data_IF_620305888206
#
_entry.id   IF_620305888206
#
_cell.length_a   1.000
_cell.length_b   1.000
_cell.length_c   1.000
_cell.angle_alpha   90.00
_cell.angle_beta   90.00
_cell.angle_gamma   90.00
#
_symmetry.space_group_name_H-M   'P 1'
#
loop_
_entity.id
_entity.type
_entity.pdbx_description
1 polymer ?
#
# COMPACT_ATOMS: atom_id res chain seq x y z
N UNK A 1 -12.54 24.88 -25.21
CA UNK A 1 -11.94 25.73 -26.55
C UNK A 1 -12.17 24.44 -27.77
N UNK A 2 -12.66 24.09 -28.42
CA UNK A 2 -13.36 22.74 -29.32
C UNK A 2 -12.47 23.23 -30.55
N UNK A 3 -11.59 22.78 -30.96
CA UNK A 3 -10.65 22.64 -32.26
C UNK A 3 -11.44 22.00 -33.47
N UNK A 4 -12.33 22.29 -34.07
CA UNK A 4 -12.79 21.53 -35.34
C UNK A 4 -11.35 22.23 -36.24
N UNK A 5 -11.35 21.20 -36.78
CA UNK A 5 -10.27 21.14 -38.13
C UNK A 5 -10.93 20.28 -39.99
N UNK A 6 -11.49 21.52 -40.06
CA UNK A 6 -12.16 20.97 -41.41
C UNK A 6 -10.87 20.90 -42.39
N UNK A 7 -10.88 19.76 -43.01
CA UNK A 7 -9.62 19.58 -43.54
C UNK A 7 -10.47 18.23 -45.27
N UNK A 8 -10.61 19.59 -46.22
CA UNK A 8 -10.91 18.81 -47.42
C UNK A 8 -9.63 17.87 -48.17
N UNK A 9 -10.88 16.85 -48.47
CA UNK A 9 -10.25 15.65 -48.72
C UNK A 9 -9.44 15.21 -49.85
N UNK A 10 -8.90 15.94 -50.72
CA UNK A 10 -8.85 15.63 -51.80
C UNK A 10 -6.91 15.68 -52.42
N UNK A 11 -6.30 16.40 -51.32
CA UNK A 11 -4.53 16.10 -51.63
C UNK A 11 -3.64 14.92 -50.96
N UNK A 12 -4.33 14.47 -50.10
CA UNK A 12 -3.37 13.41 -49.29
C UNK A 12 -2.73 12.18 -49.82
N UNK A 13 -3.63 11.73 -51.01
CA UNK A 13 -3.79 10.26 -51.78
C UNK A 13 -2.61 10.28 -52.67
N UNK A 14 -1.74 11.42 -52.79
CA UNK A 14 -0.79 11.42 -54.06
C UNK A 14 1.12 11.17 -54.19
N UNK A 15 0.96 11.71 -52.37
CA UNK A 15 2.79 11.81 -52.35
C UNK A 15 3.43 10.90 -51.69
N UNK A 16 2.49 9.42 -51.14
CA UNK A 16 3.15 8.71 -50.27
C UNK A 16 2.35 7.32 -50.29
N UNK A 17 2.14 7.04 -51.97
CA UNK A 17 1.80 5.36 -52.36
C UNK A 17 3.39 4.98 -52.78
N UNK A 18 3.70 4.12 -51.84
CA UNK A 18 4.48 2.82 -51.53
C UNK A 18 5.06 2.29 -50.66
N UNK A 19 4.60 2.23 -49.73
CA UNK A 19 4.65 1.10 -48.47
C UNK A 19 3.55 1.05 -47.34
N UNK A 20 2.12 0.74 -47.36
CA UNK A 20 1.47 0.40 -46.79
C UNK A 20 1.03 -0.98 -46.66
N UNK A 21 1.69 -1.53 -45.55
CA UNK A 21 0.78 -2.75 -44.82
C UNK A 21 -0.69 -2.31 -44.41
N UNK A 22 -1.40 -2.86 -44.74
CA UNK A 22 -2.98 -2.34 -44.80
C UNK A 22 -3.14 -1.93 -43.22
N UNK A 23 -3.59 -1.07 -42.61
CA UNK A 23 -4.33 -0.94 -41.57
C UNK A 23 -5.68 -1.59 -41.96
N UNK A 24 -6.49 -2.72 -40.77
CA UNK A 24 -7.68 -2.91 -41.33
C UNK A 24 -8.72 -1.94 -41.17
N UNK A 25 -9.43 -1.35 -41.70
CA UNK A 25 -10.86 -0.57 -41.63
C UNK A 25 -11.64 -0.67 -40.43
N UNK A 26 -11.21 -1.58 -40.13
CA UNK A 26 -12.87 -1.83 -38.77
C UNK A 26 -12.28 -1.54 -37.37
N UNK A 27 -11.39 -0.62 -37.21
CA UNK A 27 -10.90 0.11 -36.04
C UNK A 27 -12.22 1.13 -35.76
N UNK A 28 -13.33 0.68 -35.42
CA UNK A 28 -14.51 1.16 -34.14
C UNK A 28 -14.68 2.79 -33.93
N UNK A 29 -15.14 3.00 -35.45
CA UNK A 29 -15.84 4.14 -35.41
C UNK A 29 -17.07 4.22 -35.22
N UNK A 30 -18.10 4.64 -34.26
CA UNK A 30 -19.39 4.68 -33.85
C UNK A 30 -20.09 6.31 -34.39
N UNK A 31 -20.84 5.79 -35.69
CA UNK A 31 -21.44 6.69 -36.28
C UNK A 31 -22.75 7.36 -35.04
N UNK A 32 -22.60 9.07 -35.11
CA UNK A 32 -23.48 9.12 -34.54
C UNK A 32 -24.44 9.35 -34.65
N UNK A 33 -26.17 9.85 -34.32
CA UNK A 33 -27.39 10.55 -35.27
C UNK A 33 -27.37 11.37 -36.06
N UNK A 34 -26.37 12.13 -35.98
CA UNK A 34 -25.91 13.23 -36.96
C UNK A 34 -24.81 12.86 -38.15
N UNK A 35 -24.90 11.14 -38.23
CA UNK A 35 -24.11 11.16 -39.28
C UNK A 35 -22.04 11.30 -38.85
N UNK A 36 -21.91 12.03 -38.11
CA UNK A 36 -20.90 12.45 -37.43
C UNK A 36 -19.61 10.86 -37.29
N UNK A 37 -18.92 10.70 -37.86
CA UNK A 37 -17.89 9.33 -37.47
C UNK A 37 -16.87 9.71 -36.34
N UNK A 38 -17.23 9.78 -35.23
CA UNK A 38 -16.09 9.45 -34.17
C UNK A 38 -14.94 8.29 -33.98
N UNK A 39 -14.45 8.76 -33.79
CA UNK A 39 -13.15 7.63 -33.57
C UNK A 39 -13.43 7.33 -31.66
N UNK A 40 -12.82 6.07 -31.17
CA UNK A 40 -12.95 5.61 -29.60
C UNK A 40 -11.54 6.25 -29.20
N UNK A 41 -11.63 7.07 -28.06
CA UNK A 41 -10.75 7.35 -27.19
C UNK A 41 -9.40 6.49 -27.66
N UNK A 42 -9.40 5.35 -27.12
CA UNK A 42 -8.52 4.16 -27.36
C UNK A 42 -7.43 4.69 -28.84
N UNK A 43 -8.38 3.98 -29.51
CA UNK A 43 -8.24 4.00 -31.27
C UNK A 43 -7.12 5.92 -31.63
N UNK A 44 -7.75 6.75 -30.87
CA UNK A 44 -7.33 8.13 -30.80
C UNK A 44 -6.32 8.44 -30.53
N UNK A 45 -6.10 7.45 -29.08
CA UNK A 45 -4.64 7.25 -28.46
C UNK A 45 -3.03 6.25 -29.19
N UNK A 46 -4.16 5.50 -29.84
CA UNK A 46 -3.08 4.68 -30.42
C UNK A 46 -2.85 5.03 -31.74
N UNK A 47 -2.97 5.65 -32.55
CA UNK A 47 -3.29 6.37 -33.71
C UNK A 47 -2.22 7.60 -33.68
N UNK A 48 -2.22 8.71 -32.84
CA UNK A 48 -1.37 9.54 -32.25
C UNK A 48 -0.22 9.42 -31.92
N UNK A 49 -0.27 8.08 -30.73
CA UNK A 49 1.29 7.34 -30.41
C UNK A 49 1.80 7.18 -31.71
N UNK A 50 1.18 6.46 -32.79
CA UNK A 50 2.04 6.08 -34.10
C UNK A 50 2.72 7.19 -34.84
N UNK A 51 1.96 8.23 -34.78
CA UNK A 51 2.22 9.57 -35.49
C UNK A 51 2.83 10.43 -34.92
N UNK A 52 2.87 10.37 -33.47
CA UNK A 52 3.73 11.53 -32.60
C UNK A 52 4.08 11.59 -31.66
N UNK A 53 5.23 10.28 -31.68
CA UNK A 53 5.30 9.81 -30.45
C UNK A 53 5.97 10.12 -28.64
N UNK A 54 6.47 11.39 -30.04
CA UNK A 54 6.93 12.55 -28.87
C UNK A 54 5.75 12.89 -27.98
N UNK A 55 4.59 13.02 -28.53
CA UNK A 55 3.57 13.69 -27.62
C UNK A 55 2.61 12.77 -26.74
N UNK A 56 2.84 12.74 -25.32
CA UNK A 56 2.32 11.40 -24.63
C UNK A 56 1.17 12.26 -23.39
N UNK A 57 -0.04 11.28 -23.55
CA UNK A 57 -0.92 11.98 -22.98
C UNK A 57 -0.65 12.11 -21.55
N UNK A 58 -0.84 13.13 -20.65
CA UNK A 58 -0.84 12.91 -19.24
C UNK A 58 -1.77 11.66 -19.15
N UNK A 59 -0.91 10.35 -18.19
CA UNK A 59 -2.21 9.80 -17.29
C UNK A 59 -3.32 10.63 -16.26
N UNK A 60 -4.35 10.50 -16.05
CA UNK A 60 -4.86 11.29 -14.93
C UNK A 60 -4.16 10.67 -13.98
N UNK A 61 -3.34 11.70 -13.09
CA UNK A 61 -2.50 10.79 -11.63
C UNK A 61 -3.19 10.43 -10.67
N UNK A 62 -3.25 9.39 -10.45
CA UNK A 62 -3.30 9.22 -8.98
C UNK A 62 -1.90 9.17 -8.19
N UNK A 63 -1.27 9.43 -7.36
CA UNK A 63 -0.07 9.72 -6.55
C UNK A 63 0.99 10.15 -7.29
N UNK A 64 0.46 12.23 -7.27
CA UNK A 64 1.66 12.44 -7.70
C UNK A 64 2.88 13.10 -6.74
N UNK A 65 3.83 12.21 -6.91
CA UNK A 65 5.27 12.82 -6.04
C UNK A 65 5.43 14.26 -5.70
N UNK A 66 5.03 14.67 -4.81
CA UNK A 66 5.18 16.20 -4.14
C UNK A 66 6.41 16.60 -4.27
N UNK A 67 7.67 15.84 -4.55
CA UNK A 67 8.64 16.39 -4.83
C UNK A 67 8.96 16.46 -5.96
N UNK A 68 8.59 15.64 -7.24
CA UNK A 68 8.33 15.62 -8.49
C UNK A 68 7.79 17.01 -8.86
N UNK A 69 6.32 17.29 -8.06
CA UNK A 69 5.54 19.04 -8.74
C UNK A 69 6.57 19.76 -8.57
N UNK A 70 7.05 20.10 -6.99
CA UNK A 70 7.86 21.40 -6.67
C UNK A 70 9.14 21.47 -7.59
N UNK A 71 9.72 20.15 -7.53
CA UNK A 71 11.09 20.56 -8.64
C UNK A 71 10.50 20.50 -10.36
N UNK A 72 9.83 20.08 -10.60
CA UNK A 72 9.06 20.63 -12.14
C UNK A 72 9.05 22.21 -12.25
N UNK A 73 8.57 22.72 -11.10
CA UNK A 73 7.74 24.00 -10.91
C UNK A 73 8.92 25.12 -10.46
N UNK A 74 9.82 24.68 -9.42
CA UNK A 74 11.44 25.06 -9.73
C UNK A 74 12.32 25.46 -10.97
N UNK A 75 11.98 24.21 -11.85
CA UNK A 75 12.60 24.33 -13.05
C UNK A 75 12.05 25.08 -14.51
N UNK A 76 10.39 25.09 -14.23
CA UNK A 76 9.47 26.14 -14.69
C UNK A 76 10.13 27.81 -14.57
N UNK A 77 9.99 28.05 -13.12
CA UNK A 77 10.26 29.25 -12.56
C UNK A 77 11.32 29.80 -12.49
N UNK A 78 12.19 28.91 -12.63
CA UNK A 78 13.89 29.65 -13.03
C UNK A 78 14.28 30.72 -13.88
N UNK A 79 14.41 31.80 -13.63
CA UNK A 79 14.86 32.95 -14.09
C UNK A 79 16.33 33.09 -14.58
N UNK A 80 17.15 32.21 -14.08
CA UNK A 80 18.40 32.97 -14.92
C UNK A 80 19.00 31.19 -15.17
N UNK A 81 19.54 30.86 -16.17
CA UNK A 81 20.47 29.69 -16.84
C UNK A 81 20.84 28.67 -14.94
N UNK A 82 21.72 29.53 -14.94
CA UNK A 82 22.24 28.90 -13.71
C UNK A 82 21.33 28.12 -12.50
N UNK A 83 20.01 28.54 -12.13
CA UNK A 83 18.93 28.33 -11.40
C UNK A 83 18.65 27.04 -12.35
N UNK A 84 18.27 27.21 -13.83
CA UNK A 84 17.52 26.10 -13.97
C UNK A 84 18.64 25.32 -14.39
N UNK A 85 19.96 25.33 -14.55
CA UNK A 85 20.49 24.05 -14.71
C UNK A 85 20.53 23.46 -13.67
N UNK A 86 20.38 24.42 -12.15
CA UNK A 86 20.32 23.67 -10.60
C UNK A 86 19.28 23.09 -10.44
N UNK A 87 18.20 23.61 -10.64
CA UNK A 87 17.26 23.25 -10.79
C UNK A 87 16.69 22.09 -11.34
N UNK A 88 17.27 21.74 -12.97
CA UNK A 88 17.35 20.48 -13.91
C UNK A 88 18.27 19.46 -13.17
N UNK A 89 19.19 19.80 -12.61
CA UNK A 89 20.15 18.54 -12.04
C UNK A 89 19.22 17.97 -10.95
N UNK A 90 18.66 19.01 -10.04
CA UNK A 90 18.08 18.59 -9.09
C UNK A 90 16.80 17.42 -9.21
N UNK A 91 16.11 17.82 -10.35
CA UNK A 91 15.18 17.02 -10.82
C UNK A 91 15.63 15.58 -11.33
N UNK A 92 16.23 15.94 -12.07
CA UNK A 92 17.08 14.67 -12.73
C UNK A 92 17.77 13.99 -11.28
N UNK A 93 18.33 14.10 -10.83
CA UNK A 93 18.75 13.47 -9.34
C UNK A 93 17.46 12.51 -8.71
N UNK A 94 16.73 13.43 -8.56
CA UNK A 94 15.34 12.53 -7.71
C UNK A 94 14.81 11.74 -8.78
N UNK A 95 14.59 11.79 -9.43
CA UNK A 95 14.01 10.81 -11.08
C UNK A 95 15.01 9.65 -11.05
N UNK A 96 16.26 9.94 -11.16
CA UNK A 96 17.01 8.82 -11.13
C UNK A 96 17.33 8.04 -9.70
N UNK A 97 16.81 8.58 -8.75
CA UNK A 97 17.13 7.81 -7.13
C UNK A 97 15.83 6.97 -7.39
N UNK A 98 14.68 7.38 -7.61
CA UNK A 98 13.34 7.01 -7.52
C UNK A 98 13.26 5.38 -8.44
N UNK A 99 14.30 5.97 -9.72
CA UNK A 99 14.62 4.66 -10.79
C UNK A 99 14.99 3.74 -10.12
N UNK A 100 16.56 3.65 -9.42
CA UNK A 100 16.52 3.01 -8.93
C UNK A 100 16.65 2.35 -8.03
N UNK A 101 15.81 2.91 -6.70
CA UNK A 101 14.99 2.10 -6.30
C UNK A 101 13.78 1.27 -7.02
N UNK A 102 13.48 1.26 -7.63
CA UNK A 102 12.48 0.94 -8.64
C UNK A 102 13.50 -0.27 -9.15
N UNK A 103 14.39 -0.50 -9.23
CA UNK A 103 15.64 -1.17 -9.93
C UNK A 103 15.36 -2.22 -8.79
N UNK A 104 15.88 -2.13 -7.66
CA UNK A 104 16.08 -2.63 -6.47
C UNK A 104 14.53 -3.58 -6.20
N UNK A 105 13.76 -3.29 -6.12
CA UNK A 105 12.31 -3.41 -5.77
C UNK A 105 12.22 -4.69 -6.87
N UNK A 106 12.30 -4.47 -8.54
CA UNK A 106 12.39 -5.45 -9.13
C UNK A 106 13.19 -6.59 -8.63
N UNK A 107 14.56 -6.66 -8.26
CA UNK A 107 15.74 -7.35 -8.31
C UNK A 107 15.27 -7.79 -7.30
N UNK A 108 14.59 -7.79 -5.99
CA UNK A 108 14.21 -8.48 -4.78
C UNK A 108 12.69 -9.58 -5.36
N UNK A 109 11.79 -8.67 -6.30
CA UNK A 109 10.91 -9.82 -7.15
C UNK A 109 11.66 -10.18 -7.38
N UNK A 110 12.66 -10.44 -8.44
CA UNK A 110 13.42 -11.36 -9.12
C UNK A 110 13.97 -12.70 -8.50
N UNK A 111 14.66 -12.20 -7.36
CA UNK A 111 15.19 -13.30 -6.23
C UNK A 111 14.54 -13.89 -5.28
N UNK A 112 13.36 -13.61 -5.44
CA UNK A 112 11.94 -13.86 -4.15
C UNK A 112 11.24 -14.75 -5.16
N UNK A 113 10.89 -14.80 -6.09
CA UNK A 113 10.59 -15.81 -7.37
C UNK A 113 11.22 -16.84 -7.70
N UNK A 114 12.31 -17.05 -8.02
CA UNK A 114 13.40 -17.93 -8.25
C UNK A 114 13.33 -18.43 -6.95
N UNK A 115 13.51 -18.20 -5.68
CA UNK A 115 14.03 -18.77 -4.40
C UNK A 115 12.50 -19.29 -4.05
N UNK A 116 11.93 -18.85 -4.48
CA UNK A 116 9.75 -19.60 -4.25
C UNK A 116 10.04 -21.15 -5.41
N UNK A 117 10.73 -20.78 -6.60
CA UNK A 117 10.18 -21.68 -7.31
C UNK A 117 11.52 -23.22 -7.39
N UNK A 118 12.36 -22.47 -6.67
CA UNK A 118 13.13 -23.50 -5.85
C UNK A 118 12.56 -24.06 -4.17
N UNK A 119 11.69 -23.78 -4.10
CA UNK A 119 11.56 -24.16 -2.29
C UNK A 119 11.42 -25.04 -1.98
N UNK A 120 11.09 -26.58 -2.46
CA UNK A 120 11.45 -27.57 -2.17
C UNK A 120 12.93 -28.12 -2.30
N UNK A 121 14.17 -27.98 -2.47
CA UNK A 121 15.26 -28.17 -3.08
C UNK A 121 16.33 -27.04 -2.02
N UNK A 122 15.86 -26.29 -1.30
CA UNK A 122 16.06 -25.10 -0.55
C UNK A 122 15.88 -25.45 1.25
N UNK A 123 16.86 -25.39 1.80
CA UNK A 123 16.99 -25.77 3.31
C UNK A 123 16.70 -24.64 4.03
N UNK A 124 17.16 -23.08 3.22
CA UNK A 124 16.98 -22.19 4.29
C UNK A 124 16.71 -21.08 3.69
N UNK A 125 15.53 -20.40 3.13
CA UNK A 125 15.53 -19.13 2.17
C UNK A 125 15.92 -18.19 3.26
N UNK A 126 16.06 -17.66 2.20
CA UNK A 126 17.15 -15.70 2.54
C UNK A 126 16.60 -14.64 1.56
N UNK A 127 15.94 -14.76 0.52
CA UNK A 127 14.61 -14.14 -0.24
C UNK A 127 13.94 -13.63 -0.33
N UNK A 128 13.14 -14.11 0.77
CA UNK A 128 11.75 -13.64 1.02
C UNK A 128 11.54 -12.69 1.16
N UNK A 129 10.15 -12.00 0.38
CA UNK A 129 10.06 -10.78 0.16
C UNK A 129 8.84 -10.53 0.66
N UNK A 130 8.70 -9.38 1.28
CA UNK A 130 7.26 -8.97 1.65
C UNK A 130 7.22 -7.60 1.39
N UNK A 131 5.94 -7.27 0.40
CA UNK A 131 5.34 -5.47 0.36
C UNK A 131 4.54 -5.29 1.75
N UNK A 132 4.27 -4.58 2.26
CA UNK A 132 3.70 -4.25 3.19
C UNK A 132 2.66 -2.76 3.04
N UNK A 133 1.35 -2.28 3.05
CA UNK A 133 0.91 -0.93 3.21
C UNK A 133 -0.13 -0.74 3.61
N UNK A 134 -0.86 0.56 4.16
CA UNK A 134 -2.51 0.62 4.23
C UNK A 134 -3.29 0.87 3.27
N UNK A 135 -3.99 0.67 3.24
CA UNK A 135 -4.96 0.73 2.21
C UNK A 135 -6.19 2.18 2.64
N UNK A 136 -6.30 2.60 1.47
CA UNK A 136 -7.10 4.05 2.53
C UNK A 136 -8.34 2.93 3.14
N UNK A 137 -8.96 3.95 3.92
CA UNK A 137 -9.90 3.78 4.99
C UNK A 137 -11.22 3.61 4.37
N UNK A 138 -12.17 1.98 4.31
CA UNK A 138 -13.39 1.83 3.88
C UNK A 138 -14.43 1.94 5.04
N UNK A 139 -15.62 2.70 4.32
CA UNK A 139 -16.65 3.43 5.32
C UNK A 139 -18.06 2.34 4.83
N UNK A 140 -18.48 1.65 5.63
CA UNK A 140 -20.11 1.46 5.53
C UNK A 140 -21.18 1.81 6.29
N UNK A 141 -22.23 1.27 5.89
CA UNK A 141 -22.56 1.23 4.41
C UNK A 141 -21.75 1.57 3.25
N UNK A 142 -21.96 0.80 2.74
CA UNK A 142 -21.10 1.28 0.97
C UNK A 142 -22.47 0.71 -0.31
N UNK A 143 -22.98 1.49 -1.23
CA UNK A 143 -24.34 0.69 -1.85
C UNK A 143 -23.92 1.73 -2.98
N UNK A 144 -24.00 0.91 -4.30
CA UNK A 144 -23.51 1.34 -5.71
C UNK A 144 -24.34 2.61 -6.29
N UNK A 145 -25.71 2.46 -5.55
CA UNK A 145 -26.71 3.52 -6.11
C UNK A 145 -26.46 4.31 -4.37
N UNK A 146 -25.45 4.85 -4.27
CA UNK A 146 -25.46 5.51 -2.89
C UNK A 146 -26.44 6.95 -2.99
N UNK A 147 -27.33 7.15 -1.69
CA UNK A 147 -27.87 8.09 -1.93
C UNK A 147 -27.33 9.32 -1.03
N UNK A 148 -27.62 10.77 -1.95
CA UNK A 148 -26.40 11.58 -1.33
C UNK A 148 -26.30 12.31 0.00
N UNK A 149 -27.15 11.63 1.22
CA UNK A 149 -27.38 12.04 2.79
C UNK A 149 -26.04 11.63 3.08
N UNK A 150 -25.61 9.84 2.53
CA UNK A 150 -24.87 8.98 3.36
C UNK A 150 -23.21 10.00 2.95
N UNK A 151 -22.93 10.73 1.91
CA UNK A 151 -21.47 11.54 1.69
C UNK A 151 -21.58 12.04 2.58
N UNK A 152 -21.80 13.12 3.19
CA UNK A 152 -22.27 13.38 4.94
C UNK A 152 -21.95 12.96 6.33
N UNK A 153 -22.36 11.51 6.15
CA UNK A 153 -22.40 11.26 7.23
C UNK A 153 -20.97 10.24 7.24
N UNK A 154 -20.55 10.19 8.75
CA UNK A 154 -19.37 9.61 9.20
C UNK A 154 -19.60 8.04 9.07
N UNK A 155 -20.09 7.21 8.10
CA UNK A 155 -19.97 5.76 8.22
C UNK A 155 -18.89 5.11 8.69
N UNK A 156 -19.46 3.42 9.75
CA UNK A 156 -18.61 2.47 10.16
C UNK A 156 -17.37 2.30 9.10
N UNK A 157 -16.00 2.75 10.34
CA UNK A 157 -14.46 2.71 9.09
C UNK A 157 -14.46 1.76 9.37
N UNK A 158 -13.69 0.84 8.33
CA UNK A 158 -12.83 -0.73 8.44
C UNK A 158 -11.43 -0.12 7.79
N UNK A 159 -10.15 -0.35 8.41
CA UNK A 159 -8.50 -0.21 8.14
C UNK A 159 -8.74 -1.61 6.97
N UNK A 160 -8.11 -1.18 6.28
CA UNK A 160 -6.93 -2.59 5.93
C UNK A 160 -5.79 -2.25 5.42
N UNK A 161 -4.48 -3.30 6.12
CA UNK A 161 -3.88 -3.50 5.75
C UNK A 161 -3.56 -4.65 5.38
N UNK A 162 -2.29 -4.54 4.27
CA UNK A 162 -1.96 -5.73 3.31
C UNK A 162 -0.32 -6.07 3.46
N UNK A 163 -0.32 -6.99 3.95
CA UNK A 163 0.95 -8.29 3.77
C UNK A 163 1.03 -8.92 2.55
N UNK A 164 1.76 -8.78 1.56
CA UNK A 164 2.14 -9.41 0.16
C UNK A 164 3.38 -10.47 0.07
N UNK A 165 3.32 -11.39 0.34
CA UNK A 165 4.77 -12.19 0.31
C UNK A 165 4.69 -12.54 -1.66
N UNK A 166 5.56 -11.77 -1.84
CA UNK A 166 5.94 -11.43 -3.64
C UNK A 166 5.91 -12.41 -4.41
N UNK A 167 7.42 -13.52 -3.61
CA UNK A 167 7.46 -14.68 -4.50
C UNK A 167 6.35 -15.44 -4.53
N UNK A 168 5.80 -15.69 -3.67
CA UNK A 168 4.70 -16.76 -3.39
C UNK A 168 2.90 -16.47 -4.54
N UNK A 169 3.39 -14.93 -4.56
CA UNK A 169 2.16 -14.03 -4.91
C UNK A 169 1.02 -14.52 -4.39
N UNK A 170 1.13 -14.33 -2.84
CA UNK A 170 0.04 -14.50 -1.82
C UNK A 170 -0.14 -13.03 -1.10
N UNK A 171 -1.12 -12.45 -1.33
CA UNK A 171 -1.46 -10.91 -0.25
C UNK A 171 -2.43 -11.51 0.89
N UNK A 172 -2.41 -11.28 1.86
CA UNK A 172 -3.15 -11.13 3.02
C UNK A 172 -3.20 -10.24 3.70
N UNK A 173 -4.94 -9.90 3.24
CA UNK A 173 -5.62 -8.61 3.59
C UNK A 173 -6.33 -8.33 5.00
N UNK A 174 -5.80 -7.93 5.46
CA UNK A 174 -6.28 -7.78 7.36
C UNK A 174 -7.26 -6.69 7.26
N UNK A 175 -8.76 -7.24 7.81
CA UNK A 175 -9.46 -6.22 7.62
C UNK A 175 -9.55 -5.82 8.96
N UNK A 176 -10.15 -4.46 9.52
CA UNK A 176 -10.09 -4.70 11.09
C UNK A 176 -11.49 -3.41 11.09
N UNK A 177 -12.36 -3.75 11.53
CA UNK A 177 -13.53 -3.28 12.20
C UNK A 177 -13.40 -1.77 13.10
N UNK A 178 -14.01 -1.25 13.02
CA UNK A 178 -13.80 0.40 13.80
C UNK A 178 -14.19 -0.16 15.42
N UNK A 179 -14.34 -1.60 15.64
CA UNK A 179 -14.81 -1.66 17.09
C UNK A 179 -13.50 -2.88 17.67
N UNK A 180 -13.09 -2.86 16.98
CA UNK A 180 -11.91 -4.42 17.02
C UNK A 180 -10.28 -3.61 17.09
N UNK A 181 -10.49 -2.37 17.08
CA UNK A 181 -8.88 -1.65 17.14
C UNK A 181 -8.30 -1.37 18.46
N UNK A 182 -7.00 -0.96 18.65
CA UNK A 182 -6.20 -1.24 19.40
C UNK A 182 -7.24 0.01 20.44
N UNK A 183 -7.42 1.39 20.01
CA UNK A 183 -8.20 2.17 21.01
C UNK A 183 -9.62 2.59 20.38
N UNK A 184 -10.31 3.29 21.03
CA UNK A 184 -11.71 3.41 20.90
C UNK A 184 -12.07 3.84 19.38
N UNK A 185 -12.92 4.02 18.93
CA UNK A 185 -13.36 4.12 17.52
C UNK A 185 -11.98 3.98 16.47
N UNK A 186 -11.75 3.24 16.38
CA UNK A 186 -10.27 2.27 15.58
C UNK A 186 -9.88 3.68 15.55
N UNK A 187 -9.14 4.82 16.34
CA UNK A 187 -8.49 5.53 16.62
C UNK A 187 -7.14 4.53 16.83
N UNK A 188 -5.79 5.52 15.62
CA UNK A 188 -4.06 4.97 15.51
C UNK A 188 -4.18 3.69 15.12
N UNK A 189 -5.02 3.11 14.63
CA UNK A 189 -4.91 1.80 13.79
C UNK A 189 -4.73 1.44 12.65
N UNK A 190 -3.70 3.11 12.41
CA UNK A 190 -3.18 2.74 11.02
C UNK A 190 -1.33 2.99 11.92
N UNK A 191 -1.29 3.20 13.04
CA UNK A 191 -0.22 3.57 14.10
C UNK A 191 0.65 1.90 14.00
N UNK A 192 2.23 2.57 14.83
CA UNK A 192 2.88 1.34 14.82
C UNK A 192 2.54 0.22 15.64
N UNK A 193 1.75 0.12 16.79
CA UNK A 193 1.30 -1.28 17.43
C UNK A 193 0.44 -1.43 15.96
N UNK A 194 -0.20 -1.47 15.81
CA UNK A 194 -1.51 -1.57 14.17
C UNK A 194 -0.30 -3.06 13.32
N UNK A 195 0.52 -1.63 13.11
CA UNK A 195 1.42 -2.50 11.82
C UNK A 195 2.17 -3.30 12.26
N UNK A 196 2.40 -3.51 13.77
CA UNK A 196 3.81 -4.74 14.08
C UNK A 196 2.77 -5.83 14.12
N UNK A 197 1.53 -5.49 14.81
CA UNK A 197 0.88 -6.72 15.28
C UNK A 197 0.46 -7.23 13.94
N UNK A 198 0.06 -6.84 13.19
CA UNK A 198 -0.98 -7.52 11.83
C UNK A 198 0.65 -8.37 10.96
N UNK A 199 1.62 -7.81 11.10
CA UNK A 199 2.77 -7.83 10.26
C UNK A 199 3.41 -9.32 10.86
N UNK A 200 3.69 -9.14 12.55
CA UNK A 200 3.98 -10.09 13.35
C UNK A 200 3.54 -11.97 13.12
N UNK A 201 1.83 -11.47 13.07
CA UNK A 201 1.03 -12.40 12.92
C UNK A 201 1.22 -12.71 11.86
N UNK A 202 1.23 -12.12 10.72
CA UNK A 202 1.52 -12.42 9.45
C UNK A 202 2.56 -13.57 9.12
N UNK A 203 3.46 -13.28 9.82
CA UNK A 203 5.13 -13.34 9.53
C UNK A 203 5.32 -14.88 10.77
N UNK A 204 4.21 -14.87 11.39
CA UNK A 204 4.25 -16.49 12.36
C UNK A 204 3.25 -17.56 11.78
N UNK A 205 1.90 -16.75 11.02
CA UNK A 205 1.11 -17.89 10.39
C UNK A 205 1.37 -18.13 9.02
N UNK A 206 1.80 -17.06 8.35
CA UNK A 206 1.98 -17.37 6.84
C UNK A 206 3.56 -17.67 6.40
N UNK A 207 4.29 -17.30 7.31
CA UNK A 207 6.26 -16.83 6.53
C UNK A 207 6.73 -18.22 6.56
N UNK A 208 7.35 -18.45 5.85
CA UNK A 208 8.25 -20.34 5.52
C UNK A 208 9.31 -20.37 6.72
N UNK A 209 9.53 -19.90 7.31
CA UNK A 209 10.51 -19.52 8.47
C UNK A 209 12.00 -19.28 8.05
N UNK A 210 11.67 -18.61 7.02
CA UNK A 210 13.17 -17.99 6.86
C UNK A 210 14.24 -17.06 7.48
N UNK A 211 15.27 -17.48 7.36
CA UNK A 211 16.51 -17.07 7.48
C UNK A 211 17.31 -15.92 7.76
N UNK A 212 16.09 -15.33 6.07
CA UNK A 212 16.63 -13.65 5.81
C UNK A 212 15.36 -12.90 4.54
N UNK A 213 14.80 -12.09 5.17
CA UNK A 213 14.14 -11.41 4.52
C UNK A 213 14.20 -10.06 4.00
N UNK A 214 13.51 -9.91 3.11
CA UNK A 214 13.02 -8.21 2.79
C UNK A 214 11.72 -7.42 2.63
N UNK A 215 11.91 -6.37 3.31
CA UNK A 215 10.11 -5.98 3.76
C UNK A 215 10.52 -4.62 2.69
N UNK A 216 9.36 -4.46 1.43
CA UNK A 216 9.41 -3.32 1.38
C UNK A 216 8.21 -2.33 1.69
N UNK A 217 8.48 -1.29 1.94
CA UNK A 217 6.88 -0.26 2.27
C UNK A 217 7.12 1.44 1.68
N UNK A 218 5.89 2.02 2.18
CA UNK A 218 5.87 3.57 1.86
C UNK A 218 6.80 4.34 3.14
N UNK A 219 7.39 5.25 2.56
CA UNK A 219 8.05 6.20 3.78
C UNK A 219 7.16 6.99 4.31
N UNK A 220 6.19 6.55 5.45
CA UNK A 220 5.11 6.85 6.37
C UNK A 220 6.00 7.12 7.57
N UNK A 221 5.96 8.37 8.07
CA UNK A 221 6.60 7.97 9.75
C UNK A 221 5.33 7.72 10.57
N UNK A 222 4.38 7.56 10.05
CA UNK A 222 3.35 7.57 11.17
C UNK A 222 2.88 5.98 11.42
N UNK A 223 3.15 5.44 10.76
CA UNK A 223 3.29 3.62 10.67
C UNK A 223 4.62 2.78 9.98
N UNK A 224 4.83 3.01 8.98
CA UNK A 224 6.06 2.12 8.80
C UNK A 224 7.16 2.27 9.20
N UNK A 225 7.74 3.87 9.22
CA UNK A 225 9.02 4.61 9.35
C UNK A 225 8.76 5.42 10.49
N UNK A 226 9.24 4.54 11.45
CA UNK A 226 9.14 4.55 13.04
C UNK A 226 9.94 3.97 14.17
N UNK A 227 10.54 4.41 15.18
CA UNK A 227 11.44 3.80 15.94
C UNK A 227 11.31 2.25 16.24
N UNK A 228 9.74 2.26 16.10
CA UNK A 228 8.85 0.64 17.05
C UNK A 228 9.02 -0.33 15.86
N UNK A 229 9.19 0.36 14.14
CA UNK A 229 9.21 -0.52 13.40
C UNK A 229 10.10 -1.08 13.17
N UNK A 230 11.54 -0.44 13.15
CA UNK A 230 13.05 -0.48 13.63
C UNK A 230 13.24 -1.77 14.85
N UNK A 231 12.52 -0.89 15.79
CA UNK A 231 12.90 -1.41 17.01
C UNK A 231 12.66 -3.73 16.97
N UNK A 232 11.30 -3.52 16.26
CA UNK A 232 10.60 -4.74 16.31
C UNK A 232 11.22 -5.47 15.35
N UNK A 233 11.94 -4.80 14.48
CA UNK A 233 12.84 -5.94 13.18
C UNK A 233 14.13 -6.14 13.89
N UNK A 234 14.71 -5.14 14.81
CA UNK A 234 15.70 -5.31 15.42
C UNK A 234 15.65 -6.43 16.27
N UNK A 235 14.39 -6.87 17.16
CA UNK A 235 13.88 -8.05 18.02
C UNK A 235 14.02 -8.89 17.52
N UNK A 236 12.86 -9.19 16.29
CA UNK A 236 13.22 -10.02 15.60
C UNK A 236 14.48 -10.73 15.40
N UNK A 237 15.59 -9.87 14.79
CA UNK A 237 16.64 -10.61 14.91
C UNK A 237 17.44 -10.80 16.23
N UNK A 238 16.95 -10.09 17.54
CA UNK A 238 17.71 -10.07 18.60
C UNK A 238 16.68 -11.99 19.28
N UNK A 239 16.00 -12.14 18.81
CA UNK A 239 15.11 -13.63 19.09
C UNK A 239 15.72 -14.39 18.32
N UNK A 240 16.33 -14.17 17.38
CA UNK A 240 16.87 -15.36 16.42
C UNK A 240 15.66 -16.05 15.15
N UNK A 241 14.57 -15.01 15.19
CA UNK A 241 13.18 -15.30 14.41
C UNK A 241 13.94 -15.14 13.04
N UNK A 242 14.67 -14.21 12.68
CA UNK A 242 15.28 -14.05 11.37
C UNK A 242 17.27 -13.94 11.88
N UNK A 243 17.57 -14.53 10.76
CA UNK A 243 19.03 -14.01 10.72
C UNK A 243 19.46 -12.55 9.98
N UNK A 244 18.47 -12.18 8.94
CA UNK A 244 19.08 -10.82 8.36
C UNK A 244 17.52 -10.02 7.88
N UNK A 245 17.26 -9.25 8.49
CA UNK A 245 16.27 -8.07 7.84
C UNK A 245 16.26 -7.25 7.11
N UNK A 246 16.28 -6.45 5.99
CA UNK A 246 16.51 -5.35 4.70
C UNK A 246 15.15 -4.79 5.00
N UNK A 247 14.39 -3.84 5.48
CA UNK A 247 13.87 -2.88 5.78
C UNK A 247 13.82 -1.92 4.67
N UNK A 248 13.03 -1.44 3.28
CA UNK A 248 13.58 -0.55 1.85
C UNK A 248 12.13 0.11 2.30
N UNK A 249 12.31 1.39 2.15
CA UNK A 249 11.70 2.63 2.51
C UNK A 249 10.91 3.21 0.85
N UNK A 250 10.37 2.72 -0.12
CA UNK A 250 9.82 3.84 -1.40
C UNK A 250 9.21 4.87 -1.06
N UNK A 251 10.00 5.75 -2.46
CA UNK A 251 9.40 6.95 -2.25
C UNK A 251 7.99 7.41 -2.89
N UNK A 252 7.58 8.46 -1.90
CA UNK A 252 5.89 8.73 -1.51
C UNK A 252 6.07 8.99 -2.95
N UNK A 253 4.38 8.74 -3.78
CA UNK A 253 4.26 9.33 -5.00
C UNK A 253 5.22 8.44 -6.30
N UNK A 254 6.00 7.20 -5.83
CA UNK A 254 6.57 6.87 -6.68
C UNK A 254 6.50 5.03 -6.28
N UNK A 255 5.33 4.72 -5.14
CA UNK A 255 4.66 3.64 -4.42
C UNK A 255 4.17 3.08 -5.56
N UNK A 256 4.61 1.72 -6.36
CA UNK A 256 3.83 0.75 -7.29
C UNK A 256 4.53 -0.50 -6.90
N UNK A 257 3.71 -0.78 -6.00
CA UNK A 257 4.04 -2.36 -5.30
C UNK A 257 2.89 -3.21 -5.87
N UNK A 258 3.22 -4.38 -5.69
CA UNK A 258 1.40 -5.42 -5.85
C UNK A 258 0.68 -5.13 -4.36
N UNK A 259 1.37 -5.29 -3.63
CA UNK A 259 0.51 -4.45 -2.32
C UNK A 259 -0.36 -3.71 -2.59
N UNK A 260 -0.45 -2.33 -3.45
CA UNK A 260 -0.61 -1.17 -4.09
C UNK A 260 -1.81 -1.70 -5.05
N UNK A 261 -1.36 -2.02 -5.89
CA UNK A 261 -1.89 -2.98 -7.03
C UNK A 261 -3.56 -3.93 -6.62
N UNK A 262 -2.75 -4.54 -5.84
CA UNK A 262 -4.23 -5.32 -5.00
C UNK A 262 -5.01 -4.97 -4.24
N UNK A 263 -5.04 -3.53 -3.71
CA UNK A 263 -5.75 -2.95 -3.20
C UNK A 263 -6.32 -2.11 -4.55
N UNK A 264 -6.17 -1.70 -5.43
CA UNK A 264 -6.91 -0.96 -6.52
C UNK A 264 -7.90 -1.95 -7.21
N UNK A 265 -7.18 -3.27 -6.68
CA UNK A 265 -8.53 -3.99 -7.97
C UNK A 265 -9.68 -4.18 -6.65
N UNK A 266 -9.33 -4.31 -5.42
CA UNK A 266 -10.37 -4.86 -4.53
C UNK A 266 -11.34 -3.83 -4.53
N UNK A 267 -10.61 -2.45 -4.28
CA UNK A 267 -11.58 -1.21 -4.46
C UNK A 267 -11.99 -1.01 -5.99
N UNK A 268 -11.91 -1.42 -7.07
CA UNK A 268 -12.55 -1.06 -8.48
C UNK A 268 -14.18 -2.57 -8.27
N UNK A 269 -13.82 -3.14 -7.69
CA UNK A 269 -14.56 -4.20 -7.42
C UNK A 269 -15.81 -3.59 -6.08
N UNK A 270 -15.27 -3.44 -4.88
CA UNK A 270 -16.00 -2.75 -3.98
C UNK A 270 -16.86 -1.82 -4.54
N UNK A 271 -16.23 -0.56 -5.08
CA UNK A 271 -17.15 0.31 -5.98
C UNK A 271 -18.30 -0.34 -6.92
N UNK A 272 -18.66 -1.16 -6.99
CA UNK A 272 -19.58 -1.69 -7.99
C UNK A 272 -20.20 -2.76 -6.84
N UNK A 273 -20.08 -3.24 -5.74
CA UNK A 273 -21.26 -4.31 -4.46
C UNK A 273 -21.19 -2.89 -3.63
N UNK A 274 -22.30 -4.08 -3.40
CA UNK A 274 -23.34 -3.84 -2.24
C UNK A 274 -22.33 -4.47 -0.50
N UNK A 275 -22.18 -3.48 0.28
CA UNK A 275 -21.36 -4.17 1.49
C UNK A 275 -22.22 -2.81 2.84
N UNK A 276 -22.97 -3.94 3.84
CA UNK A 276 -23.76 -3.70 4.57
C UNK A 276 -23.78 -3.88 5.77
N UNK A 277 -22.93 -4.84 6.49
CA UNK A 277 -22.92 -5.49 7.41
C UNK A 277 -21.31 -5.50 8.32
N UNK A 278 -21.73 -5.47 9.77
CA UNK A 278 -20.53 -5.54 10.31
C UNK A 278 -19.29 -6.11 10.50
N UNK A 279 -20.19 -7.78 10.25
CA UNK A 279 -19.31 -8.52 10.41
C UNK A 279 -18.16 -8.80 9.08
N UNK A 280 -18.15 -7.93 8.49
CA UNK A 280 -17.16 -7.64 7.30
C UNK A 280 -17.64 -8.64 6.10
N UNK A 281 -18.50 -9.26 6.27
CA UNK A 281 -18.61 -10.53 5.57
C UNK A 281 -18.38 -9.98 3.81
N UNK A 282 -19.63 -9.15 3.69
CA UNK A 282 -20.08 -8.34 1.85
C UNK A 282 -18.24 -8.24 1.76
N UNK A 283 -17.60 -7.68 2.80
CA UNK A 283 -16.16 -7.15 2.41
C UNK A 283 -15.08 -8.09 2.05
N UNK A 284 -15.08 -9.01 2.73
CA UNK A 284 -13.97 -10.17 2.99
C UNK A 284 -14.23 -10.74 1.63
N UNK A 285 -15.58 -10.93 1.28
CA UNK A 285 -16.12 -11.75 -0.37
C UNK A 285 -15.32 -10.42 -1.12
N UNK A 286 -15.62 -8.75 -1.35
CA UNK A 286 -14.91 -8.36 -2.30
C UNK A 286 -13.68 -8.06 -2.69
N UNK A 287 -12.75 -8.60 -1.35
CA UNK A 287 -11.91 -8.63 -1.27
C UNK A 287 -11.05 -9.84 -1.91
N UNK A 288 -11.62 -11.26 -1.42
CA UNK A 288 -11.36 -12.39 -2.07
C UNK A 288 -11.81 -12.52 -3.76
N UNK A 289 -12.99 -12.28 -3.88
CA UNK A 289 -13.28 -11.87 -5.58
C UNK A 289 -12.22 -10.98 -6.61
N UNK A 290 -11.64 -9.92 -5.84
CA UNK A 290 -10.70 -9.22 -6.17
C UNK A 290 -9.44 -10.01 -7.10
N UNK A 291 -8.99 -10.97 -6.59
CA UNK A 291 -7.84 -11.46 -7.09
C UNK A 291 -7.80 -13.15 -6.39
N UNK A 292 -7.10 -13.82 -7.65
CA UNK A 292 -7.21 -15.45 -6.72
C UNK A 292 -6.06 -15.56 -5.44
N UNK A 293 -5.06 -14.22 -5.58
CA UNK A 293 -4.19 -14.70 -4.93
C UNK A 293 -4.40 -13.66 -3.65
N UNK A 294 -5.57 -13.35 -3.30
CA UNK A 294 -5.98 -12.28 -2.14
C UNK A 294 -6.48 -13.54 -0.92
N UNK A 295 -5.88 -13.54 -0.01
CA UNK A 295 -6.34 -13.63 1.24
C UNK A 295 -6.84 -12.95 2.12
N UNK A 296 -7.91 -13.19 2.91
CA UNK A 296 -8.88 -11.96 4.75
C UNK A 296 -8.02 -12.61 5.74
N UNK A 297 -7.94 -12.10 6.29
CA UNK A 297 -7.57 -12.02 7.85
C UNK A 297 -8.61 -11.26 8.42
N UNK A 298 -9.75 -11.50 9.53
CA UNK A 298 -10.38 -10.87 9.92
C UNK A 298 -10.60 -11.33 11.05
N UNK A 299 -10.44 -10.18 12.28
CA UNK A 299 -9.94 -10.02 13.80
C UNK A 299 -11.53 -10.99 13.92
N UNK A 300 -11.39 -11.96 14.42
CA UNK A 300 -12.28 -12.84 14.24
C UNK A 300 -12.63 -13.14 16.06
N UNK A 301 -13.51 -13.16 16.92
CA UNK A 301 -13.51 -13.56 18.00
C UNK A 301 -14.26 -14.62 18.41
N UNK A 302 -13.94 -15.78 18.28
CA UNK A 302 -14.59 -17.39 18.91
C UNK A 302 -14.21 -17.96 19.46
N UNK A 303 -15.00 -18.12 20.62
CA UNK A 303 -14.70 -18.98 21.89
C UNK A 303 -13.43 -18.45 22.75
N UNK A 304 -13.54 -16.54 22.94
CA UNK A 304 -12.63 -16.52 23.61
C UNK A 304 -11.10 -16.46 22.86
N UNK A 305 -10.96 -16.70 21.77
CA UNK A 305 -9.93 -16.96 20.60
C UNK A 305 -9.87 -15.63 19.81
N UNK A 306 -9.62 -14.67 19.49
CA UNK A 306 -8.87 -14.25 18.45
C UNK A 306 -7.83 -14.58 17.44
N UNK A 307 -8.53 -14.22 16.55
CA UNK A 307 -7.34 -14.72 15.18
C UNK A 307 -6.16 -14.15 15.34
N UNK A 308 -6.09 -12.79 15.83
CA UNK A 308 -4.55 -12.30 16.19
C UNK A 308 -4.79 -11.85 17.80
N UNK A 309 -3.89 -11.26 18.31
CA UNK A 309 -3.34 -10.76 19.40
C UNK A 309 -3.08 -8.87 19.41
N UNK A 310 -3.98 -8.34 19.72
CA UNK A 310 -3.20 -7.03 20.23
C UNK A 310 -2.35 -6.98 21.48
N UNK A 311 -1.14 -5.84 20.71
CA UNK A 311 -0.01 -6.22 22.00
C UNK A 311 0.15 -4.44 21.53
N UNK A 312 0.97 -4.13 23.26
CA UNK A 312 1.39 -2.59 23.31
C UNK A 312 3.06 -3.08 22.78
N UNK A 313 3.63 -2.63 21.54
CA UNK A 313 4.34 -3.00 21.37
C UNK A 313 5.68 -1.40 21.60
N UNK A 314 4.76 -0.74 21.30
CA UNK A 314 5.39 1.10 22.02
C UNK A 314 6.22 1.11 23.07
N UNK A 315 5.74 0.95 24.25
CA UNK A 315 6.40 0.65 25.42
C UNK A 315 7.29 -0.20 25.56
N UNK A 316 7.33 -1.72 25.28
CA UNK A 316 8.21 -2.93 25.61
C UNK A 316 9.53 -2.36 24.49
N UNK A 317 9.14 -1.58 22.71
CA UNK A 317 10.43 -2.04 22.21
C UNK A 317 11.06 -0.55 22.63
N UNK A 318 10.37 0.66 23.44
CA UNK A 318 11.10 1.27 24.09
C UNK A 318 11.82 1.52 25.31
N UNK A 319 11.53 0.63 26.05
CA UNK A 319 12.58 -0.08 26.78
C UNK A 319 13.97 -0.90 26.23
N UNK A 320 14.07 -2.12 25.47
CA UNK A 320 14.66 -2.28 24.86
C UNK A 320 15.68 -1.44 24.07
N UNK A 321 15.21 -1.13 22.92
CA UNK A 321 15.73 0.57 22.20
C UNK A 321 15.59 2.08 21.89
N UNK A 322 16.50 2.32 21.56
CA UNK A 322 16.96 3.66 21.44
C UNK A 322 16.39 4.55 20.08
N UNK A 323 15.49 5.36 19.57
CA UNK A 323 15.38 5.40 18.35
C UNK A 323 16.93 5.67 17.31
N UNK A 324 16.61 5.28 16.11
CA UNK A 324 17.41 5.79 15.14
C UNK A 324 17.80 7.46 14.95
N UNK A 325 18.69 7.74 15.44
CA UNK A 325 18.90 9.33 14.98
C UNK A 325 18.97 9.86 13.32
N UNK A 326 18.46 11.02 13.84
CA UNK A 326 17.59 11.38 11.81
C UNK A 326 17.12 10.29 10.89
N UNK A 327 15.88 9.26 11.58
CA UNK A 327 15.37 8.37 10.90
C UNK A 327 14.72 8.61 9.40
N UNK A 328 14.13 9.66 9.36
CA UNK A 328 13.83 10.87 8.17
C UNK A 328 14.73 10.26 7.19
N UNK A 329 15.81 10.64 7.21
CA UNK A 329 16.90 10.84 6.43
C UNK A 329 17.20 9.38 5.15
N UNK A 330 16.51 8.55 6.25
CA UNK A 330 17.61 7.05 5.58
C UNK A 330 16.46 5.90 5.12
N UNK A 331 16.57 5.35 3.88
CA UNK A 331 15.36 4.24 2.98
C UNK A 331 15.82 3.57 3.57
N UNK A 332 17.04 2.77 4.18
CA UNK A 332 17.29 1.45 3.79
C UNK A 332 17.93 1.39 5.48
N UNK A 333 17.28 -0.15 5.63
CA UNK A 333 17.52 -0.62 6.93
C UNK A 333 17.87 -1.73 7.05
N UNK A 334 19.10 -2.36 7.83
CA UNK A 334 19.32 -3.67 7.47
C UNK A 334 19.99 -4.01 9.13
N UNK A 335 19.50 -4.81 9.91
CA UNK A 335 19.38 -5.97 10.75
C UNK A 335 20.06 -7.14 10.76
N UNK A 336 20.83 -7.62 11.05
CA UNK A 336 21.62 -8.68 11.21
C UNK A 336 22.07 -9.30 12.68
N UNK A 337 22.32 -10.83 12.23
CA UNK A 337 22.60 -11.41 13.63
C UNK A 337 24.31 -11.67 13.88
N UNK A 338 24.67 -10.84 12.87
CA UNK A 338 26.44 -10.71 13.51
C UNK A 338 26.49 -9.22 13.82
N UNK A 339 25.46 -8.32 13.87
CA UNK A 339 25.93 -7.68 14.75
C UNK A 339 24.31 -6.71 15.55
N UNK A 340 24.36 -7.92 16.76
CA UNK A 340 23.46 -7.78 16.91
C UNK A 340 22.29 -6.15 17.95
N UNK A 341 21.49 -5.70 17.62
CA UNK A 341 21.24 -4.18 17.69
C UNK A 341 22.20 -3.13 16.92
N UNK A 342 22.47 -3.57 16.10
CA UNK A 342 23.41 -2.28 15.07
C UNK A 342 22.77 -2.43 14.21
N UNK A 343 21.84 -1.27 13.61
CA UNK A 343 21.13 -1.21 12.70
C UNK A 343 22.34 -0.37 11.52
N UNK A 344 22.00 -1.38 10.30
CA UNK A 344 23.10 -0.62 9.01
C UNK A 344 22.21 0.42 8.46
N UNK A 345 22.27 1.78 7.97
CA UNK A 345 21.65 2.85 7.91
C UNK A 345 22.14 3.17 6.22
N UNK A 346 20.97 3.51 5.43
CA UNK A 346 21.81 4.14 4.21
C UNK A 346 20.25 5.03 3.86
N UNK A 347 21.02 6.53 3.02
CA UNK A 347 20.18 7.48 2.89
C UNK A 347 19.22 7.08 0.92
N UNK A 348 20.24 6.29 0.87
CA UNK A 348 19.40 5.99 -0.76
C UNK A 348 20.11 4.36 -1.08
N UNK A 349 19.45 3.74 -2.11
CA UNK A 349 19.32 2.40 -2.41
C UNK A 349 21.39 2.27 -2.39
N UNK A 350 22.20 3.27 -3.09
CA UNK A 350 23.73 2.72 -3.47
C UNK A 350 24.36 3.75 -2.41
N UNK A 351 23.49 4.46 -1.37
CA UNK A 351 24.14 5.51 -0.37
C UNK A 351 25.28 4.73 0.50
N UNK A 352 26.18 5.64 1.22
CA UNK A 352 27.43 5.28 2.33
C UNK A 352 26.21 4.39 3.30
N UNK A 353 26.97 3.17 3.66
CA UNK A 353 26.49 2.63 5.08
C UNK A 353 27.12 3.47 6.33
N UNK A 354 25.77 3.40 6.80
CA UNK A 354 26.30 3.62 8.19
C UNK A 354 25.71 3.09 9.45
N UNK A 355 26.98 2.59 10.39
CA UNK A 355 26.30 1.61 11.55
C UNK A 355 25.90 2.20 12.76
N UNK A 356 24.45 2.65 13.54
CA UNK A 356 24.15 3.04 14.72
C UNK A 356 23.17 2.03 15.04
N UNK A 357 24.46 2.09 17.06
CA UNK A 357 23.77 1.20 17.77
C UNK A 357 22.47 1.88 18.33
N UNK A 358 21.57 0.99 18.39
CA UNK A 358 20.32 1.05 18.89
C UNK A 358 20.01 0.02 20.24
N UNK A 359 20.97 0.03 20.82
CA UNK A 359 20.97 -0.91 22.17
C UNK A 359 20.65 -0.07 23.03
N UNK A 360 19.41 -0.15 24.23
CA UNK A 360 19.24 0.77 25.39
C UNK A 360 20.13 -0.09 26.42
N UNK A 361 19.82 -1.11 26.79
CA UNK A 361 20.28 -1.73 27.65
C UNK A 361 21.12 -3.17 27.58
N UNK A 362 22.37 -3.37 28.82
CA UNK A 362 23.19 -5.05 28.51
C UNK A 362 21.81 -5.91 27.49
N UNK A 363 22.50 -6.48 26.75
CA UNK A 363 22.07 -7.45 26.24
C UNK A 363 21.35 -8.99 27.32
N UNK A 364 22.26 -8.95 28.15
CA UNK A 364 22.28 -10.13 29.17
C UNK A 364 20.72 -9.70 29.70
N UNK A 365 20.15 -8.89 29.83
CA UNK A 365 19.14 -7.99 30.46
C UNK A 365 17.76 -8.76 29.80
N UNK A 366 18.10 -9.40 28.52
CA UNK A 366 16.91 -9.39 27.27
C UNK A 366 16.60 -10.84 27.50
N UNK A 367 14.98 -11.18 28.07
CA UNK A 367 14.26 -11.98 27.88
C UNK A 367 14.29 -12.85 26.27
N UNK A 368 15.02 -13.54 25.65
CA UNK A 368 14.87 -13.83 24.38
C UNK A 368 13.48 -14.35 23.95
N UNK A 369 12.56 -14.62 25.22
CA UNK A 369 11.08 -15.45 24.83
C UNK A 369 10.00 -14.11 25.01
N UNK A 370 10.29 -12.77 25.60
CA UNK A 370 9.53 -12.14 26.49
C UNK A 370 8.66 -11.28 24.72
N UNK A 371 7.56 -11.22 24.85
CA UNK A 371 6.63 -10.48 24.02
C UNK A 371 5.43 -9.47 24.90
N UNK A 372 5.20 -8.63 24.15
CA UNK A 372 4.22 -7.49 25.14
C UNK A 372 3.00 -8.00 25.47
N UNK A 373 2.44 -7.84 26.42
CA UNK A 373 1.20 -8.27 26.61
C UNK A 373 0.21 -8.46 26.14
N UNK A 374 -0.46 -8.79 25.72
CA UNK A 374 -1.66 -9.46 25.01
C UNK A 374 -2.73 -8.13 25.80
N UNK A 375 -3.46 -7.07 25.19
CA UNK A 375 -4.37 -6.33 24.94
C UNK A 375 -5.71 -6.24 24.34
N UNK A 376 -6.35 -5.88 24.97
CA UNK A 376 -7.67 -6.52 23.92
C UNK A 376 -8.57 -5.59 23.34
N UNK A 377 -8.93 -5.60 22.27
CA UNK A 377 -9.65 -4.72 21.38
C UNK A 377 -10.64 -3.56 21.95
N UNK A 378 -10.75 -2.53 22.10
CA UNK A 378 -11.47 -1.52 23.09
C UNK A 378 -12.66 -0.96 22.68
N UNK A 379 -13.25 -1.35 21.75
CA UNK A 379 -14.32 -1.85 20.71
C UNK A 379 -14.84 0.29 20.30
N UNK A 380 -15.99 0.37 20.39
CA UNK A 380 -16.50 1.84 19.71
C UNK A 380 -16.99 2.56 21.39
N UNK A 381 -16.69 3.77 21.23
CA UNK A 381 -17.38 4.63 22.49
C UNK A 381 -18.78 4.71 22.68
N UNK A 382 -19.31 4.81 23.56
CA UNK A 382 -21.02 4.50 23.42
C UNK A 382 -21.75 6.05 22.41
N UNK A 383 -21.04 7.17 22.34
CA UNK A 383 -21.68 8.06 21.37
C UNK A 383 -21.26 7.71 19.94
N UNK A 384 -19.81 7.12 19.84
CA UNK A 384 -20.32 6.14 18.61
C UNK A 384 -21.05 5.49 18.06
N UNK A 385 -21.49 4.57 19.34
CA UNK A 385 -22.34 3.53 18.57
C UNK A 385 -23.67 4.20 18.29
N UNK A 386 -24.17 5.11 19.06
CA UNK A 386 -25.43 5.53 19.48
C UNK A 386 -25.23 5.91 18.00
N UNK A 387 -24.54 6.78 17.07
CA UNK A 387 -24.27 7.85 16.21
C UNK A 387 -24.41 6.91 15.02
N UNK A 388 -23.84 5.50 15.21
CA UNK A 388 -23.87 4.41 13.97
C UNK A 388 -25.48 3.66 14.39
N UNK A 389 -26.13 3.83 15.18
CA UNK A 389 -27.37 2.85 15.12
C UNK A 389 -28.48 4.08 14.78
N UNK A 390 -28.44 5.56 15.56
CA UNK A 390 -29.55 6.28 14.89
C UNK A 390 -29.40 6.58 13.25
N UNK A 391 -28.06 7.58 12.86
CA UNK A 391 -27.67 8.55 11.76
C UNK A 391 -27.37 7.21 10.79
N UNK A 392 -26.27 6.27 11.07
CA UNK A 392 -25.96 5.47 9.69
C UNK A 392 -26.86 4.05 9.66
N UNK A 393 -27.34 3.45 10.35
CA UNK A 393 -27.68 1.81 10.22
C UNK A 393 -29.09 1.91 9.72
N UNK A 394 -29.73 3.01 9.42
CA UNK A 394 -30.86 3.43 8.61
C UNK A 394 -30.50 3.00 7.02
N UNK A 395 -29.39 3.18 6.85
CA UNK A 395 -28.56 2.85 5.23
C UNK A 395 -28.58 1.94 5.01
N UNK A 396 -28.39 0.96 6.23
CA UNK A 396 -28.26 -0.76 5.49
C UNK A 396 -29.55 -1.07 5.11
N UNK A 397 -29.41 -1.90 4.20
CA UNK A 397 -30.77 -2.84 3.25
C UNK A 397 -31.00 -3.43 5.04
N UNK A 398 -32.46 -3.58 5.05
CA UNK A 398 -33.57 -3.89 6.33
C UNK A 398 -33.14 -5.08 6.69
N UNK A 399 -32.80 -6.28 6.18
CA UNK A 399 -32.04 -7.52 6.08
C UNK A 399 -30.46 -7.69 7.13
N UNK A 400 -29.67 -6.93 7.11
CA UNK A 400 -28.27 -6.69 7.76
C UNK A 400 -28.62 -5.23 8.70
N UNK A 401 -29.91 -4.40 8.66
CA UNK A 401 -29.37 -3.79 9.80
C UNK A 401 -29.62 -4.24 11.11
N UNK A 402 -29.80 -5.04 11.82
CA UNK A 402 -29.59 -5.71 13.23
C UNK A 402 -28.09 -5.86 13.26
N UNK A 403 -27.67 -6.64 11.94
CA UNK A 403 -26.38 -7.19 11.96
C UNK A 403 -25.21 -5.76 12.11
N UNK A 404 -25.54 -5.27 11.07
CA UNK A 404 -24.62 -3.90 10.94
C UNK A 404 -24.63 -2.83 12.42
N UNK A 405 -25.69 -2.55 13.57
CA UNK A 405 -25.39 -2.22 14.29
C UNK A 405 -26.49 -2.27 15.22
N UNK A 406 -26.31 -2.91 16.86
CA UNK A 406 -27.53 -3.45 17.78
C UNK A 406 -27.87 -2.27 18.59
N UNK A 407 -29.21 -2.42 18.76
CA UNK A 407 -29.43 -1.32 20.10
C UNK A 407 -28.95 -1.48 21.47
N UNK A 408 -28.23 -0.67 21.76
CA UNK A 408 -27.48 -0.41 23.51
C UNK A 408 -29.20 -0.72 24.32
N UNK A 409 -29.13 -2.12 24.78
CA UNK A 409 -29.98 -2.11 26.39
C UNK A 409 -29.93 -1.10 27.00
N UNK A 410 -30.48 -0.89 27.30
CA UNK A 410 -31.13 0.24 28.66
C UNK A 410 -30.43 -0.39 29.96
N UNK A 411 -28.84 -0.39 30.68
CA UNK A 411 -28.61 -0.67 31.72
C UNK A 411 -28.85 0.07 32.61
#
# INVERSE_FOLDING_TARGET
MFLQSKLPHSDYIKKYGKNQKSIPSNRLLTEQADGTRCVQLTTFKNVLSSCCPQIRFASIHSDVCSSCKKLRESVTLAQTEEKKIESSQNYISHIEAARRERELYNEWLSKSREEFSNYNQRKILKNVHYTIDFAQSISLPHHTDQVGQLHFLSGRKVKVFGVCMEGKRKKYNYLVDEDEGILKDCVDTKGPNATNNMFDHAVECYGLNEAECGIHCDNCPGENKNRYMTGYLAWCVLTRQHQKISLMMQFSGHTKCLVDAGFGQAKKLFRRSNCDTSTLSHLADVFRKSSSTNEVVQHNQENNETTWQWRDWKPFLSALFKPVPGIRKYHHFVFGHDKLCIVIVKEKCNGIEKEINILRRPLEQFDPLARPEAIPAAGLSRARHEYLYSKVRPYARKEYQAAFCQATGEE
#
